data_IF_481831767551
#
_entry.id   IF_481831767551
#
_cell.length_a   1.000
_cell.length_b   1.000
_cell.length_c   1.000
_cell.angle_alpha   90.00
_cell.angle_beta   90.00
_cell.angle_gamma   90.00
#
_symmetry.space_group_name_H-M   'P 1'
#
loop_
_entity.id
_entity.type
_entity.pdbx_description
1 polymer ?
#
# COMPACT_ATOMS: atom_id res chain seq x y z
N UNK A 1 -41.29 54.26 0.10
CA UNK A 1 -40.17 53.47 0.56
C UNK A 1 -40.15 52.78 1.45
N UNK A 2 -39.70 51.87 2.29
CA UNK A 2 -39.12 51.29 3.20
C UNK A 2 -38.07 50.25 3.24
N UNK A 3 -36.78 50.45 3.47
CA UNK A 3 -35.91 49.70 4.32
C UNK A 3 -36.03 48.85 4.70
N UNK A 4 -35.31 47.42 5.05
CA UNK A 4 -34.57 46.74 6.11
C UNK A 4 -33.62 45.83 5.39
N UNK A 5 -32.02 46.08 6.08
CA UNK A 5 -31.19 45.46 5.68
C UNK A 5 -30.83 44.12 6.77
N UNK A 6 -30.63 43.40 6.72
CA UNK A 6 -30.88 41.72 7.62
C UNK A 6 -29.43 41.36 7.65
N UNK A 7 -29.24 40.98 9.13
CA UNK A 7 -27.71 41.12 10.33
C UNK A 7 -27.08 40.26 9.84
N UNK A 8 -25.56 40.34 9.84
CA UNK A 8 -24.42 39.22 10.32
C UNK A 8 -24.97 38.74 11.51
N UNK A 9 -25.07 37.55 12.00
CA UNK A 9 -24.74 36.83 13.53
C UNK A 9 -23.15 36.51 13.58
N UNK A 10 -22.64 37.11 14.79
CA UNK A 10 -21.77 36.26 15.49
C UNK A 10 -22.33 35.86 16.34
N UNK A 11 -20.86 34.51 16.05
CA UNK A 11 -21.17 33.72 17.64
C UNK A 11 -19.65 33.57 18.06
N UNK A 12 -20.12 33.97 19.65
CA UNK A 12 -18.77 34.04 20.69
C UNK A 12 -18.17 33.11 21.30
N UNK A 13 -16.87 33.34 21.70
CA UNK A 13 -16.16 31.91 21.76
C UNK A 13 -16.22 31.39 23.19
N UNK A 14 -15.40 29.84 23.38
CA UNK A 14 -15.38 29.32 24.68
C UNK A 14 -13.30 29.57 25.16
N UNK A 15 -12.64 30.01 25.10
CA UNK A 15 -11.17 30.10 25.33
C UNK A 15 -11.02 29.18 26.97
N UNK A 16 -11.04 28.10 26.70
CA UNK A 16 -10.59 27.16 28.24
C UNK A 16 -9.32 27.26 28.10
N UNK A 17 -8.73 27.87 29.37
CA UNK A 17 -7.19 27.37 29.27
C UNK A 17 -6.92 26.27 30.04
N UNK A 18 -6.48 25.31 29.62
CA UNK A 18 -5.62 24.30 30.73
C UNK A 18 -4.80 24.30 30.89
N UNK A 19 -3.99 24.67 31.66
CA UNK A 19 -2.50 24.81 31.94
C UNK A 19 -2.59 23.34 32.65
N UNK A 20 -1.38 22.47 32.43
CA UNK A 20 -0.63 21.47 32.47
C UNK A 20 0.76 21.50 33.45
N UNK A 21 0.71 22.14 34.79
CA UNK A 21 1.76 22.29 35.45
C UNK A 21 2.26 20.57 35.43
N UNK A 22 3.25 19.89 34.80
CA UNK A 22 3.83 18.61 35.26
C UNK A 22 5.40 18.99 36.17
N UNK A 23 4.94 18.74 37.78
CA UNK A 23 6.09 18.81 38.86
C UNK A 23 6.52 17.50 38.68
N UNK A 24 8.06 17.44 38.89
CA UNK A 24 8.58 16.60 38.85
C UNK A 24 8.37 15.56 40.43
N UNK A 25 8.35 14.50 40.61
CA UNK A 25 8.80 13.87 42.10
C UNK A 25 10.33 12.97 41.36
N UNK A 26 11.28 13.59 42.43
CA UNK A 26 12.25 13.19 42.83
C UNK A 26 11.87 12.20 43.15
N UNK A 27 12.26 10.67 43.62
CA UNK A 27 12.73 9.69 43.91
C UNK A 27 13.75 8.76 43.73
N UNK A 28 14.86 8.87 44.38
CA UNK A 28 16.24 8.23 44.91
C UNK A 28 15.66 7.09 45.64
N UNK A 29 16.37 5.86 45.46
CA UNK A 29 17.00 4.84 46.15
C UNK A 29 16.89 3.78 45.50
N UNK A 30 18.61 2.55 45.45
CA UNK A 30 19.01 1.56 45.29
C UNK A 30 18.69 0.52 44.43
N UNK A 31 20.18 0.29 43.59
CA UNK A 31 20.03 -1.35 43.55
C UNK A 31 20.62 -2.00 44.26
N UNK A 32 19.95 -3.38 43.52
CA UNK A 32 20.72 -4.48 43.91
C UNK A 32 21.48 -5.75 43.07
N UNK A 33 22.34 -5.86 43.88
CA UNK A 33 23.07 -6.91 43.04
C UNK A 33 22.56 -8.50 42.93
N UNK A 34 22.81 -9.07 42.06
CA UNK A 34 22.91 -10.48 42.29
C UNK A 34 21.84 -11.50 41.26
N UNK A 35 22.44 -11.64 39.75
CA UNK A 35 22.13 -13.42 39.98
C UNK A 35 20.97 -13.87 39.44
N UNK A 36 20.69 -14.00 38.12
CA UNK A 36 19.90 -15.47 37.98
C UNK A 36 19.98 -15.59 36.52
N UNK A 37 20.04 -16.97 35.83
CA UNK A 37 20.30 -18.33 34.90
C UNK A 37 19.05 -18.23 34.18
N UNK A 38 19.11 -17.71 32.59
CA UNK A 38 18.10 -17.84 32.17
C UNK A 38 18.32 -18.71 30.91
N UNK A 39 18.36 -20.39 31.13
CA UNK A 39 18.26 -21.13 29.77
C UNK A 39 17.48 -20.64 29.26
N UNK A 40 17.61 -20.53 28.35
CA UNK A 40 16.08 -20.46 26.84
C UNK A 40 16.71 -21.21 25.74
N UNK A 41 16.59 -22.44 26.07
CA UNK A 41 16.32 -23.51 24.75
C UNK A 41 14.89 -23.50 24.55
N UNK A 42 14.92 -22.44 23.26
CA UNK A 42 13.56 -22.74 22.14
C UNK A 42 14.39 -21.91 21.11
N UNK A 43 14.77 -22.58 20.20
CA UNK A 43 15.36 -22.25 18.61
C UNK A 43 13.87 -21.86 18.19
N UNK A 44 14.16 -20.66 17.94
CA UNK A 44 13.04 -19.62 17.04
C UNK A 44 14.39 -19.25 16.02
N UNK A 45 14.68 -20.15 14.71
CA UNK A 45 15.33 -20.19 13.99
C UNK A 45 15.00 -18.90 13.19
N UNK A 46 16.12 -17.45 13.89
CA UNK A 46 16.54 -16.80 12.85
C UNK A 46 16.38 -16.88 11.43
N UNK A 47 15.02 -17.05 10.63
CA UNK A 47 15.26 -16.62 9.01
C UNK A 47 15.85 -15.07 9.34
N UNK A 48 17.41 -15.51 9.13
CA UNK A 48 18.06 -13.94 8.50
C UNK A 48 17.67 -13.49 7.33
N UNK A 49 17.23 -12.40 7.47
CA UNK A 49 16.84 -11.92 6.09
C UNK A 49 17.78 -12.19 5.19
N UNK A 50 17.91 -12.87 4.45
CA UNK A 50 19.00 -13.68 3.37
C UNK A 50 19.04 -12.03 2.69
N UNK A 51 20.51 -11.42 3.10
CA UNK A 51 20.86 -9.97 2.78
C UNK A 51 20.23 -9.89 1.22
N UNK A 52 19.24 -9.20 1.02
CA UNK A 52 17.94 -8.58 0.19
C UNK A 52 18.98 -7.94 -0.47
N UNK A 53 20.23 -8.71 -1.51
CA UNK A 53 20.71 -7.92 -2.72
C UNK A 53 20.54 -7.01 -3.51
N UNK A 54 21.02 -5.63 -3.28
CA UNK A 54 21.03 -4.21 -4.03
C UNK A 54 19.82 -4.32 -5.36
N UNK A 55 18.50 -4.66 -4.73
CA UNK A 55 17.37 -4.52 -5.88
C UNK A 55 17.10 -2.82 -5.50
N UNK A 56 16.84 -2.03 -6.68
CA UNK A 56 16.54 -0.71 -6.28
C UNK A 56 15.09 -0.23 -5.69
N UNK A 57 15.19 0.54 -5.21
CA UNK A 57 13.61 1.02 -4.68
C UNK A 57 13.04 1.09 -5.26
N UNK A 58 11.44 0.73 -5.39
CA UNK A 58 10.51 1.08 -6.60
C UNK A 58 10.49 2.74 -6.68
N UNK A 59 9.89 2.63 -8.06
CA UNK A 59 10.15 4.07 -8.65
C UNK A 59 9.06 4.46 -9.52
N UNK A 60 8.05 5.45 -9.07
CA UNK A 60 6.64 5.26 -9.57
C UNK A 60 6.96 6.00 -10.97
N UNK A 61 5.97 5.13 -12.13
CA UNK A 61 6.01 5.18 -13.35
C UNK A 61 4.71 5.68 -13.82
N UNK A 62 4.04 5.98 -12.96
CA UNK A 62 2.38 6.41 -13.34
C UNK A 62 1.31 6.13 -12.87
N UNK A 63 -0.13 6.72 -12.96
CA UNK A 63 -1.23 6.19 -12.49
C UNK A 63 -2.16 6.36 -13.53
N UNK A 64 -3.16 5.43 -13.42
CA UNK A 64 -4.41 5.37 -14.02
C UNK A 64 -5.42 4.47 -13.42
N UNK A 65 -6.96 5.09 -13.98
CA UNK A 65 -7.98 4.17 -14.30
C UNK A 65 -7.96 2.69 -14.87
N UNK A 66 -8.29 2.24 -13.74
CA UNK A 66 -8.47 0.51 -14.08
C UNK A 66 -8.98 0.48 -15.31
N UNK A 67 -9.01 -0.04 -16.20
CA UNK A 67 -9.38 -0.62 -17.90
C UNK A 67 -10.12 -1.84 -17.34
N UNK A 68 -11.52 -2.16 -17.17
CA UNK A 68 -12.02 -3.33 -17.07
C UNK A 68 -11.98 -4.17 -18.52
N UNK A 69 -12.20 -3.36 -19.24
CA UNK A 69 -11.88 -4.01 -20.47
C UNK A 69 -10.91 -4.99 -21.11
N UNK A 70 -9.87 -4.73 -20.05
CA UNK A 70 -8.52 -5.15 -20.13
C UNK A 70 -8.37 -6.21 -19.46
N UNK A 71 -9.27 -6.46 -18.31
CA UNK A 71 -9.50 -7.73 -17.10
C UNK A 71 -10.24 -8.72 -17.88
N UNK A 72 -9.69 -10.03 -17.85
CA UNK A 72 -9.81 -11.43 -18.29
C UNK A 72 -9.75 -12.70 -17.62
N UNK A 73 -10.72 -13.86 -17.94
CA UNK A 73 -10.06 -14.79 -17.05
C UNK A 73 -9.49 -15.76 -17.44
N UNK A 74 -8.63 -16.71 -16.83
CA UNK A 74 -7.69 -18.07 -18.01
C UNK A 74 -7.39 -18.97 -16.81
N UNK A 75 -7.57 -20.10 -16.55
CA UNK A 75 -7.55 -21.25 -15.80
C UNK A 75 -7.19 -21.17 -14.30
N UNK A 76 -8.86 -20.53 -14.18
CA UNK A 76 -9.63 -19.78 -13.00
C UNK A 76 -8.58 -18.91 -12.00
N UNK A 77 -7.75 -18.02 -13.26
CA UNK A 77 -7.31 -16.89 -12.19
C UNK A 77 -7.71 -15.72 -13.39
N UNK A 78 -7.84 -14.49 -12.55
CA UNK A 78 -8.19 -13.28 -13.13
C UNK A 78 -7.04 -12.56 -13.67
N UNK A 79 -6.87 -12.11 -14.86
CA UNK A 79 -5.72 -11.46 -15.03
C UNK A 79 -5.83 -9.68 -15.86
N UNK A 80 -5.06 -9.17 -15.43
CA UNK A 80 -4.80 -7.15 -16.29
C UNK A 80 -4.01 -7.99 -17.51
N UNK A 81 -4.66 -7.40 -18.59
CA UNK A 81 -3.94 -7.42 -19.84
C UNK A 81 -2.92 -5.88 -19.55
N UNK A 82 -1.44 -6.38 -19.83
CA UNK A 82 -0.58 -5.32 -19.77
C UNK A 82 -0.23 -4.89 -20.98
N UNK A 83 -0.32 -5.70 -22.41
CA UNK A 83 0.31 -5.41 -23.36
C UNK A 83 -1.38 -6.22 -24.21
N UNK A 84 -0.47 -5.16 -25.42
CA UNK A 84 -1.78 -6.61 -26.71
C UNK A 84 -0.80 -7.60 -26.61
N UNK A 85 -2.28 -8.40 -26.87
CA UNK A 85 -2.12 -10.15 -27.00
C UNK A 85 -1.50 -10.26 -28.65
N UNK A 86 -0.07 -11.35 -28.60
CA UNK A 86 0.99 -11.36 -29.42
C UNK A 86 2.34 -10.93 -29.35
N UNK A 87 2.21 -9.50 -28.70
CA UNK A 87 3.57 -8.73 -28.22
C UNK A 87 4.68 -9.52 -27.69
N UNK A 88 5.54 -9.91 -28.48
CA UNK A 88 6.67 -10.72 -28.25
C UNK A 88 7.57 -9.97 -27.30
N UNK A 89 7.55 -8.43 -27.26
CA UNK A 89 8.78 -7.68 -26.22
C UNK A 89 7.62 -6.89 -25.67
N UNK A 90 7.06 -7.92 -24.62
CA UNK A 90 6.30 -6.90 -23.89
C UNK A 90 5.80 -8.10 -22.21
N UNK A 91 5.53 -7.21 -21.07
CA UNK A 91 5.23 -7.91 -20.29
C UNK A 91 3.90 -8.96 -20.17
N UNK A 92 3.66 -9.97 -19.99
CA UNK A 92 3.00 -10.73 -19.90
C UNK A 92 1.87 -10.51 -18.93
N UNK A 93 0.67 -10.88 -19.06
CA UNK A 93 -0.63 -10.42 -18.08
C UNK A 93 -0.31 -10.96 -16.55
N UNK A 94 -0.76 -9.65 -15.72
CA UNK A 94 -0.92 -9.73 -14.69
C UNK A 94 -1.89 -9.99 -13.58
N UNK A 95 -1.14 -11.14 -12.35
CA UNK A 95 -2.72 -12.06 -12.05
C UNK A 95 -3.05 -10.65 -10.79
N UNK A 96 -4.55 -10.82 -10.72
CA UNK A 96 -4.81 -10.01 -9.99
C UNK A 96 -4.67 -10.59 -8.63
N UNK A 97 -4.81 -9.66 -7.32
CA UNK A 97 -4.95 -10.03 -6.47
C UNK A 97 -6.19 -10.82 -6.14
N UNK A 98 -6.32 -11.64 -5.14
CA UNK A 98 -7.65 -12.81 -4.87
C UNK A 98 -9.00 -11.66 -4.57
N UNK A 99 -8.97 -10.94 -3.52
CA UNK A 99 -10.17 -10.20 -3.30
C UNK A 99 -10.72 -9.40 -4.64
N UNK A 100 -9.43 -8.98 -5.79
CA UNK A 100 -10.39 -8.43 -6.81
C UNK A 100 -10.63 -8.82 -7.59
N UNK A 101 -10.21 -10.56 -7.62
CA UNK A 101 -10.53 -11.66 -8.79
C UNK A 101 -11.86 -12.24 -7.94
N UNK A 102 -12.20 -12.03 -7.22
CA UNK A 102 -13.69 -12.70 -6.86
C UNK A 102 -14.58 -11.90 -6.89
N UNK A 103 -13.88 -10.72 -7.05
CA UNK A 103 -14.97 -9.54 -7.00
C UNK A 103 -15.52 -9.07 -8.44
N UNK A 104 -14.42 -9.59 -9.30
CA UNK A 104 -14.52 -9.49 -10.77
C UNK A 104 -15.26 -10.63 -11.26
N UNK A 105 -15.45 -11.86 -10.68
CA UNK A 105 -16.26 -13.23 -11.00
C UNK A 105 -17.60 -12.91 -10.29
N UNK A 106 -17.83 -12.64 -9.59
CA UNK A 106 -18.99 -11.82 -9.37
C UNK A 106 -19.85 -11.13 -9.86
N UNK A 107 -19.38 -9.89 -10.08
CA UNK A 107 -19.94 -9.22 -11.09
C UNK A 107 -18.68 -8.21 -11.62
N UNK A 108 -18.38 -8.08 -12.48
CA UNK A 108 -17.32 -7.42 -13.37
C UNK A 108 -17.60 -5.58 -13.19
N UNK A 109 -18.77 -5.51 -13.42
CA UNK A 109 -18.85 -3.75 -12.85
C UNK A 109 -18.32 -3.62 -11.49
N UNK A 110 -17.99 -4.41 -10.55
CA UNK A 110 -17.44 -4.05 -9.00
C UNK A 110 -16.22 -3.84 -9.51
N UNK A 111 -15.41 -3.96 -10.22
CA UNK A 111 -14.08 -3.07 -10.06
C UNK A 111 -13.95 -1.63 -11.10
N UNK A 112 -15.64 -1.25 -11.40
CA UNK A 112 -15.06 0.16 -12.05
C UNK A 112 -14.91 1.36 -10.90
N UNK A 113 -14.60 2.31 -11.90
CA UNK A 113 -13.85 3.04 -11.11
C UNK A 113 -12.70 3.27 -9.93
N UNK A 114 -11.90 1.47 -10.56
CA UNK A 114 -10.85 1.29 -9.06
C UNK A 114 -9.85 2.32 -9.58
N UNK A 115 -8.74 2.73 -9.35
CA UNK A 115 -7.27 3.42 -9.09
C UNK A 115 -6.03 2.33 -9.61
N UNK A 116 -5.32 2.54 -10.26
CA UNK A 116 -3.85 1.86 -10.48
C UNK A 116 -2.87 2.89 -10.42
N UNK A 117 -1.78 2.69 -9.10
CA UNK A 117 -0.76 3.77 -9.12
C UNK A 117 0.37 2.16 -9.67
N UNK A 118 1.32 2.33 -10.62
CA UNK A 118 2.35 1.65 -11.46
C UNK A 118 3.80 2.12 -10.99
N UNK A 119 4.59 1.15 -10.87
CA UNK A 119 5.84 1.06 -10.38
C UNK A 119 6.82 0.25 -10.86
N UNK A 120 8.06 0.55 -11.10
CA UNK A 120 9.31 -0.62 -11.68
C UNK A 120 10.20 -0.57 -10.55
N UNK A 121 11.11 -1.36 -10.81
CA UNK A 121 12.36 -1.59 -10.49
C UNK A 121 13.23 -2.25 -11.32
N UNK A 122 14.86 -2.09 -11.53
CA UNK A 122 15.84 -2.77 -11.81
C UNK A 122 15.94 -4.00 -10.45
N UNK A 123 16.31 -5.06 -11.12
CA UNK A 123 16.70 -6.31 -10.34
C UNK A 123 18.05 -6.44 -10.53
N UNK A 124 18.93 -7.48 -9.78
CA UNK A 124 20.41 -7.59 -9.57
C UNK A 124 20.48 -8.35 -11.13
N UNK A 125 19.15 -8.98 -11.44
CA UNK A 125 19.58 -9.43 -12.70
C UNK A 125 19.71 -8.52 -14.54
N UNK A 126 20.37 -8.91 -14.78
CA UNK A 126 20.53 -7.48 -16.08
C UNK A 126 19.46 -7.84 -16.98
N UNK A 127 18.94 -6.75 -17.59
CA UNK A 127 17.75 -6.67 -18.32
C UNK A 127 16.52 -7.08 -17.74
N UNK A 128 16.37 -7.28 -16.23
CA UNK A 128 15.48 -7.68 -15.64
C UNK A 128 14.40 -6.66 -14.99
N UNK A 129 13.30 -6.00 -15.45
CA UNK A 129 12.49 -5.16 -14.37
C UNK A 129 11.62 -5.88 -13.99
N UNK A 130 11.29 -5.17 -12.55
CA UNK A 130 9.93 -5.72 -12.02
C UNK A 130 8.88 -4.49 -11.96
N UNK A 131 7.59 -5.31 -12.20
CA UNK A 131 6.40 -3.88 -12.85
C UNK A 131 5.66 -4.24 -11.38
N UNK A 132 5.83 -3.28 -10.61
CA UNK A 132 4.67 -3.45 -9.53
C UNK A 132 3.23 -2.62 -9.50
N UNK A 133 1.92 -2.89 -8.98
CA UNK A 133 0.83 -2.56 -9.80
C UNK A 133 -0.14 -2.34 -7.63
N UNK A 134 -0.33 -1.06 -7.57
CA UNK A 134 -1.07 -1.13 -6.49
C UNK A 134 -2.33 -1.07 -6.42
N UNK A 135 -3.16 -1.48 -6.27
CA UNK A 135 -4.91 -0.80 -6.65
C UNK A 135 -5.74 -0.78 -5.40
N UNK A 136 -6.39 0.61 -5.94
CA UNK A 136 -7.43 1.09 -5.06
C UNK A 136 -8.65 1.05 -5.55
N UNK A 137 -9.37 1.16 -5.28
CA UNK A 137 -10.62 1.50 -4.91
C UNK A 137 -11.77 2.57 -5.59
N UNK A 138 -12.31 3.00 -5.88
CA UNK A 138 -13.28 4.03 -5.91
C UNK A 138 -13.31 5.42 -4.77
N UNK A 139 -13.15 4.87 -3.81
CA UNK A 139 -12.95 5.54 -2.09
C UNK A 139 -11.66 5.96 -2.39
N UNK A 140 -10.67 5.01 -3.12
CA UNK A 140 -8.65 5.41 -2.99
C UNK A 140 -8.62 4.66 -1.70
N UNK A 141 -9.36 3.48 -1.01
CA UNK A 141 -8.78 2.40 -0.27
C UNK A 141 -7.94 1.44 -0.87
N UNK A 142 -6.52 1.53 -0.38
CA UNK A 142 -5.75 0.44 -0.89
C UNK A 142 -6.87 -1.22 -1.21
N UNK A 143 -6.35 -1.56 -1.87
CA UNK A 143 -7.02 -3.39 -2.02
C UNK A 143 -6.02 -4.61 -2.03
N UNK A 144 -4.90 -4.25 -2.52
CA UNK A 144 -3.85 -5.07 -2.48
C UNK A 144 -2.65 -4.48 -3.60
N UNK A 145 -2.02 -4.96 -3.47
CA UNK A 145 -0.69 -5.23 -4.55
C UNK A 145 -0.81 -6.40 -5.77
N UNK A 146 0.10 -6.32 -6.81
CA UNK A 146 0.44 -7.21 -7.38
C UNK A 146 1.57 -6.88 -8.25
N UNK A 147 2.54 -7.66 -8.87
CA UNK A 147 3.60 -7.97 -9.29
C UNK A 147 3.76 -8.68 -10.69
N UNK A 148 4.97 -8.31 -11.57
CA UNK A 148 5.50 -8.92 -12.76
C UNK A 148 6.58 -8.50 -12.98
N UNK A 149 7.59 -9.59 -13.08
CA UNK A 149 8.88 -9.12 -13.86
C UNK A 149 8.89 -9.43 -15.44
N UNK A 150 9.53 -9.17 -15.92
CA UNK A 150 9.70 -8.51 -17.66
C UNK A 150 11.03 -8.54 -17.91
N UNK A 151 11.53 -8.96 -19.11
CA UNK A 151 12.60 -9.53 -19.72
C UNK A 151 13.46 -8.43 -20.73
N UNK A 152 13.54 -6.75 -20.41
CA UNK A 152 13.92 -6.38 -21.43
C UNK A 152 15.25 -6.92 -22.75
N UNK A 153 14.27 -7.11 -23.87
CA UNK A 153 15.12 -7.85 -24.78
C UNK A 153 16.32 -6.72 -25.98
#
# INVERSE_FOLDING_TARGET
MKSRKNKSIVIPGILACCSFMIEAPCSATALPTGENIIDFSRQVVDASPNQMGNSTSYQYTGSEWLDITQVFQKNNNVYLRLAPEGMMDAPGPLVLPKKMSDLFIRNTNNLKGWYIYKYMRYTNYPHVQELRFDFYDKNQQYQGTASTTYWLL
#
